data_IF_016170537917
#
_entry.id   IF_016170537917
#
_cell.length_a   1.000
_cell.length_b   1.000
_cell.length_c   1.000
_cell.angle_alpha   90.00
_cell.angle_beta   90.00
_cell.angle_gamma   90.00
#
_symmetry.space_group_name_H-M   'P 1'
#
loop_
_entity.id
_entity.type
_entity.pdbx_description
1 polymer ?
#
# COMPACT_ATOMS: atom_id res chain seq x y z
N UNK A 1 -3.59 -18.68 0.28
CA UNK A 1 -2.81 -17.91 -0.97
C UNK A 1 -1.08 -18.63 -1.04
N UNK A 2 -0.75 -19.51 -0.79
CA UNK A 2 0.49 -19.47 -1.28
C UNK A 2 0.91 -20.42 -2.50
N UNK A 3 -0.55 -21.21 -2.38
CA UNK A 3 -0.34 -22.41 -3.24
C UNK A 3 -0.87 -21.59 -4.85
N UNK A 4 -1.85 -21.41 -4.30
CA UNK A 4 -2.16 -20.15 -5.41
C UNK A 4 -1.55 -18.70 -6.13
N UNK A 5 -0.80 -18.69 -5.60
CA UNK A 5 0.75 -17.89 -6.07
C UNK A 5 1.62 -18.52 -6.86
N UNK A 6 2.69 -19.86 -6.06
CA UNK A 6 3.13 -20.16 -6.95
C UNK A 6 2.52 -21.22 -7.97
N UNK A 7 1.22 -21.85 -8.21
CA UNK A 7 0.70 -21.64 -9.27
C UNK A 7 0.31 -20.68 -10.61
N UNK A 8 0.37 -19.62 -9.83
CA UNK A 8 0.46 -18.21 -11.22
C UNK A 8 1.92 -18.07 -11.64
N UNK A 9 2.90 -18.66 -10.67
CA UNK A 9 4.26 -18.41 -11.15
C UNK A 9 4.84 -19.39 -11.92
N UNK A 10 4.47 -20.52 -11.64
CA UNK A 10 4.65 -22.02 -12.29
C UNK A 10 4.01 -22.50 -13.27
N UNK A 11 2.53 -21.95 -13.48
CA UNK A 11 1.70 -22.15 -14.61
C UNK A 11 1.05 -21.09 -15.49
N UNK A 12 0.79 -20.05 -14.92
CA UNK A 12 0.01 -19.09 -15.60
C UNK A 12 0.54 -18.05 -15.85
N UNK A 13 1.89 -17.67 -15.47
CA UNK A 13 2.53 -16.08 -15.85
C UNK A 13 3.08 -16.72 -17.15
N UNK A 14 3.99 -17.81 -17.46
CA UNK A 14 4.82 -18.93 -18.56
C UNK A 14 3.63 -18.44 -19.57
N UNK A 15 2.52 -18.70 -19.41
CA UNK A 15 1.67 -19.20 -20.28
C UNK A 15 1.30 -17.87 -20.86
N UNK A 16 0.77 -16.71 -20.49
CA UNK A 16 0.85 -15.37 -20.55
C UNK A 16 1.43 -14.87 -21.26
N UNK A 17 2.66 -14.75 -21.02
CA UNK A 17 4.17 -14.32 -21.58
C UNK A 17 3.64 -14.65 -22.36
N UNK A 18 3.92 -16.04 -22.72
CA UNK A 18 4.31 -16.49 -24.18
C UNK A 18 2.77 -15.80 -25.20
N UNK A 19 1.98 -16.20 -24.79
CA UNK A 19 0.83 -15.25 -25.63
C UNK A 19 0.93 -14.04 -25.57
N UNK A 20 1.60 -13.21 -25.08
CA UNK A 20 1.80 -11.23 -25.21
C UNK A 20 2.64 -11.23 -25.94
N UNK A 21 3.34 -11.93 -25.87
CA UNK A 21 5.00 -12.48 -27.24
C UNK A 21 4.45 -12.81 -28.43
N UNK A 22 3.51 -13.32 -28.71
CA UNK A 22 2.90 -13.65 -29.95
C UNK A 22 1.82 -12.77 -30.28
N UNK A 23 1.82 -11.74 -29.74
CA UNK A 23 1.29 -10.80 -30.31
C UNK A 23 1.84 -9.36 -30.25
N UNK A 24 3.06 -9.23 -29.73
CA UNK A 24 3.44 -8.08 -29.69
C UNK A 24 3.85 -7.81 -28.42
N UNK A 25 3.84 -7.99 -27.43
CA UNK A 25 3.36 -7.43 -25.93
C UNK A 25 4.36 -8.01 -25.46
N UNK A 26 4.55 -7.18 -24.41
CA UNK A 26 5.68 -7.50 -23.38
C UNK A 26 4.74 -7.86 -21.85
N UNK A 27 4.74 -9.00 -21.34
CA UNK A 27 4.00 -9.30 -19.58
C UNK A 27 4.94 -8.83 -18.80
N UNK A 28 4.34 -8.89 -17.49
CA UNK A 28 4.58 -7.92 -16.40
C UNK A 28 4.06 -8.59 -15.28
N UNK A 29 4.45 -9.62 -14.42
CA UNK A 29 3.60 -9.83 -13.66
C UNK A 29 4.41 -8.85 -11.89
N UNK A 30 3.51 -8.53 -11.37
CA UNK A 30 4.18 -7.43 -9.93
C UNK A 30 2.99 -7.83 -8.98
N UNK A 31 4.16 -8.62 -7.75
CA UNK A 31 3.68 -9.28 -7.14
C UNK A 31 3.80 -7.99 -5.77
N UNK A 32 2.45 -6.76 -5.48
CA UNK A 32 2.62 -5.79 -4.87
C UNK A 32 2.80 -6.11 -2.87
N UNK A 33 2.86 -7.46 -2.83
CA UNK A 33 3.33 -7.56 -1.61
C UNK A 33 5.10 -8.50 -0.91
N UNK A 34 5.64 -8.61 -2.08
CA UNK A 34 7.20 -8.31 -2.20
C UNK A 34 7.88 -7.75 -2.82
N UNK A 35 7.05 -7.00 -4.03
CA UNK A 35 7.45 -5.16 -4.40
C UNK A 35 8.15 -3.94 -3.51
N UNK A 36 7.27 -4.39 -2.33
CA UNK A 36 7.50 -3.04 -0.87
C UNK A 36 8.66 -2.91 -0.20
N UNK A 37 9.78 -2.33 -0.12
CA UNK A 37 10.62 -2.56 0.82
C UNK A 37 10.16 -2.64 2.48
N UNK A 38 11.29 -3.55 3.04
CA UNK A 38 10.65 -3.02 4.68
C UNK A 38 10.63 -1.54 5.25
N UNK A 39 11.43 -0.38 4.93
CA UNK A 39 11.81 0.59 4.95
C UNK A 39 10.12 1.55 4.61
N UNK A 40 9.27 1.07 3.51
CA UNK A 40 8.16 1.91 3.16
C UNK A 40 6.63 0.67 3.92
N UNK A 41 7.12 -0.13 4.37
CA UNK A 41 6.43 -0.77 5.63
C UNK A 41 6.54 -0.04 6.95
N UNK A 42 8.01 0.47 7.08
CA UNK A 42 7.66 1.47 8.46
C UNK A 42 7.43 2.78 8.74
N UNK A 43 7.17 3.62 7.41
CA UNK A 43 6.88 4.80 7.57
C UNK A 43 4.93 4.76 6.91
N UNK A 44 4.52 3.91 6.95
CA UNK A 44 3.03 3.27 6.63
C UNK A 44 2.54 3.62 4.80
N UNK A 45 3.70 3.88 4.18
CA UNK A 45 3.75 4.49 2.24
C UNK A 45 3.75 3.03 1.66
N UNK A 46 3.32 2.00 2.50
CA UNK A 46 2.87 0.78 1.79
C UNK A 46 1.84 0.70 0.53
N UNK A 47 0.91 1.35 1.04
CA UNK A 47 -0.31 1.30 0.53
C UNK A 47 -0.37 2.81 -0.63
N UNK A 48 0.35 3.41 -0.89
CA UNK A 48 0.66 4.62 -1.73
C UNK A 48 1.49 3.97 -2.47
N UNK A 49 2.46 3.43 -2.56
CA UNK A 49 3.05 2.99 -3.78
C UNK A 49 2.71 1.83 -4.58
N UNK A 50 1.63 0.64 -3.75
CA UNK A 50 0.83 -0.07 -4.45
C UNK A 50 -0.15 0.86 -5.40
N UNK A 51 -0.81 2.22 -4.84
CA UNK A 51 -1.36 2.63 -5.82
C UNK A 51 -1.37 3.48 -6.53
N UNK A 52 0.07 3.98 -6.59
CA UNK A 52 1.20 4.50 -7.57
C UNK A 52 1.31 3.65 -8.98
N UNK A 53 2.22 2.16 -8.12
CA UNK A 53 2.12 1.30 -9.52
C UNK A 53 0.83 1.09 -9.90
N UNK A 54 -0.14 1.18 -9.57
CA UNK A 54 -1.81 0.53 -10.16
C UNK A 54 -1.96 1.86 -11.53
N UNK A 55 -1.53 2.99 -10.48
CA UNK A 55 -1.59 4.56 -11.51
C UNK A 55 -1.35 4.26 -12.58
N UNK A 56 0.73 3.77 -12.58
CA UNK A 56 1.17 3.53 -13.85
C UNK A 56 0.91 2.59 -14.46
N UNK A 57 0.13 1.50 -14.36
CA UNK A 57 -0.37 0.17 -15.07
C UNK A 57 -1.08 0.73 -15.83
N UNK A 58 -2.53 1.34 -15.15
CA UNK A 58 -3.37 2.03 -16.07
C UNK A 58 -3.17 3.19 -16.80
N UNK A 59 -2.04 3.65 -16.82
CA UNK A 59 -1.83 5.06 -18.03
C UNK A 59 -0.31 4.53 -18.79
N UNK A 60 -0.04 3.42 -18.75
CA UNK A 60 1.15 2.94 -19.75
C UNK A 60 0.94 1.69 -20.35
N UNK A 61 -0.42 0.99 -19.87
CA UNK A 61 -0.68 -0.49 -20.80
C UNK A 61 -2.11 -0.66 -20.84
N UNK A 62 -2.66 -1.15 -22.43
CA UNK A 62 -3.85 -1.39 -22.59
C UNK A 62 -4.84 -2.39 -22.01
N UNK A 63 -5.95 -1.83 -21.71
CA UNK A 63 -7.42 -2.24 -20.37
C UNK A 63 -6.90 -4.23 -21.24
N UNK A 64 -7.49 -5.15 -20.57
CA UNK A 64 -7.27 -4.96 -19.21
C UNK A 64 -5.89 -5.09 -18.30
N UNK A 65 -5.43 -4.20 -17.32
CA UNK A 65 -4.10 -3.42 -17.21
C UNK A 65 -3.99 -4.54 -15.39
N UNK A 66 -4.65 -4.88 -14.76
CA UNK A 66 -4.90 -5.14 -13.29
C UNK A 66 -5.84 -6.22 -13.36
N UNK A 67 -5.09 -7.48 -12.42
CA UNK A 67 -5.98 -8.15 -11.44
C UNK A 67 -5.67 -8.09 -10.67
N UNK A 68 -7.26 -8.60 -9.37
CA UNK A 68 -7.31 -8.66 -7.99
C UNK A 68 -6.98 -9.97 -7.55
N UNK A 69 -6.54 -10.77 -6.93
CA UNK A 69 -6.96 -11.76 -6.48
C UNK A 69 -7.51 -11.76 -4.50
N UNK A 70 -8.86 -11.67 -4.24
CA UNK A 70 -9.44 -11.51 -3.40
C UNK A 70 -9.55 -12.76 -2.34
N UNK A 71 -8.83 -13.04 -1.24
CA UNK A 71 -9.36 -14.08 -0.39
C UNK A 71 -10.50 -14.04 0.76
N UNK A 72 -11.12 -14.63 1.59
CA UNK A 72 -12.01 -14.80 2.95
C UNK A 72 -11.48 -13.98 3.62
N UNK A 73 -10.41 -13.10 3.72
CA UNK A 73 -9.65 -12.69 4.92
C UNK A 73 -8.93 -11.19 4.30
N UNK A 74 -9.29 -10.43 4.86
CA UNK A 74 -8.75 -8.54 4.61
C UNK A 74 -7.29 -9.28 4.54
N UNK A 75 -6.69 -9.62 5.35
CA UNK A 75 -5.02 -9.70 5.65
C UNK A 75 -5.02 -8.72 6.25
N UNK A 76 -3.56 -8.21 5.92
CA UNK A 76 -2.60 -7.14 6.71
C UNK A 76 -3.48 -6.04 6.24
N UNK A 77 -3.63 -4.94 7.51
CA UNK A 77 -4.24 -3.61 7.30
C UNK A 77 -3.34 -2.45 7.61
N UNK A 78 -2.68 -2.10 7.03
CA UNK A 78 -1.49 -1.00 7.51
C UNK A 78 -2.28 0.21 8.10
N UNK A 79 -1.86 0.97 8.90
CA UNK A 79 -2.37 2.41 9.05
C UNK A 79 -2.26 2.97 7.71
N UNK A 80 -2.94 4.32 8.25
CA UNK A 80 -2.89 4.99 6.95
C UNK A 80 -2.09 6.05 6.96
N UNK A 81 -1.13 6.58 5.67
CA UNK A 81 -0.39 7.26 6.01
C UNK A 81 -0.83 8.83 6.25
N UNK A 82 -1.69 8.95 6.20
CA UNK A 82 -2.17 10.15 6.70
C UNK A 82 -3.44 10.25 6.97
N UNK A 83 -3.49 11.42 8.01
CA UNK A 83 -4.82 11.57 9.06
C UNK A 83 -5.23 12.92 9.12
N UNK A 84 -6.59 13.19 9.84
CA UNK A 84 -6.67 14.59 9.48
C UNK A 84 -6.19 14.83 10.78
N UNK A 85 -5.92 16.42 10.94
CA UNK A 85 -5.66 17.37 12.27
C UNK A 85 -7.31 16.63 13.42
N UNK A 86 -8.12 16.65 12.91
CA UNK A 86 -9.15 16.38 13.65
C UNK A 86 -9.02 14.99 14.74
N UNK A 87 -8.65 14.16 13.39
CA UNK A 87 -8.84 12.17 14.05
C UNK A 87 -7.45 12.58 15.05
N UNK A 88 -6.51 13.20 14.82
CA UNK A 88 -4.89 13.25 15.05
C UNK A 88 -5.22 13.29 16.48
N UNK A 89 -6.26 14.69 16.77
CA UNK A 89 -6.70 14.92 18.39
C UNK A 89 -7.17 14.36 18.85
N UNK A 90 -8.12 13.87 18.23
CA UNK A 90 -8.87 12.42 19.11
C UNK A 90 -8.12 11.53 19.61
N UNK A 91 -7.07 10.72 18.57
CA UNK A 91 -6.36 10.00 19.05
C UNK A 91 -5.37 10.08 20.11
N UNK A 92 -5.09 11.46 20.26
CA UNK A 92 -4.05 11.95 21.05
C UNK A 92 -4.92 11.94 22.62
N UNK A 93 -5.66 12.28 22.77
CA UNK A 93 -6.57 12.25 24.29
C UNK A 93 -7.25 10.81 24.10
N UNK A 94 -7.12 9.85 23.36
CA UNK A 94 -7.05 8.08 24.05
C UNK A 94 -5.93 7.91 23.87
N UNK A 95 -4.74 8.05 23.15
CA UNK A 95 -3.53 7.86 23.79
C UNK A 95 -2.79 7.77 25.46
N UNK A 96 -3.13 9.32 25.79
CA UNK A 96 -3.16 9.70 26.92
C UNK A 96 -3.86 8.97 28.09
N UNK A 97 -4.66 8.07 28.01
CA UNK A 97 -5.40 7.03 28.98
C UNK A 97 -4.71 5.54 28.98
N UNK A 98 -4.21 4.75 27.50
CA UNK A 98 -3.70 4.23 27.10
C UNK A 98 -2.08 3.93 28.01
N UNK A 99 -1.80 2.95 28.70
CA UNK A 99 -0.88 2.49 29.07
C UNK A 99 0.41 2.25 27.99
N UNK A 100 1.63 2.63 28.23
CA UNK A 100 2.54 2.80 27.40
C UNK A 100 3.27 1.33 27.31
N UNK A 101 4.15 1.14 26.08
CA UNK A 101 5.09 0.35 26.46
C UNK A 101 6.10 0.85 27.87
N UNK A 102 7.08 -0.11 27.94
CA UNK A 102 7.89 -0.10 29.52
C UNK A 102 9.01 0.97 28.72
N UNK A 103 9.05 1.60 27.55
CA UNK A 103 10.12 2.59 26.54
C UNK A 103 8.93 3.78 26.18
N UNK A 104 8.40 3.71 25.75
CA UNK A 104 7.53 5.22 25.64
C UNK A 104 6.03 5.29 25.91
N UNK A 105 5.16 6.23 26.14
CA UNK A 105 3.78 6.69 26.16
C UNK A 105 3.57 6.28 24.41
N UNK A 106 1.97 5.66 25.28
CA UNK A 106 1.00 5.82 23.58
C UNK A 106 0.90 7.06 23.24
N UNK A 107 0.97 8.86 23.74
CA UNK A 107 1.04 9.92 22.99
C UNK A 107 2.33 9.87 22.08
N UNK A 108 3.44 9.39 22.88
CA UNK A 108 4.89 9.80 22.76
C UNK A 108 5.24 8.79 21.13
N UNK A 109 4.32 7.92 21.03
CA UNK A 109 4.51 7.04 19.78
C UNK A 109 3.83 7.24 18.75
N UNK A 110 2.11 7.86 18.85
CA UNK A 110 1.50 8.43 18.05
C UNK A 110 2.19 10.03 17.45
N UNK A 111 3.05 10.33 18.21
CA UNK A 111 3.57 11.63 17.63
C UNK A 111 4.69 11.63 16.83
N UNK A 112 5.28 10.24 16.96
CA UNK A 112 6.69 10.08 15.78
C UNK A 112 5.90 9.54 15.09
N UNK A 113 4.62 8.97 15.16
CA UNK A 113 4.26 8.13 13.39
C UNK A 113 3.39 9.23 12.82
N UNK A 114 2.90 10.35 13.36
CA UNK A 114 2.19 11.24 12.85
C UNK A 114 2.13 12.62 13.06
N UNK A 115 3.49 13.28 11.58
CA UNK A 115 4.25 15.03 12.42
C UNK A 115 3.19 15.77 10.94
N UNK A 116 3.04 16.55 12.11
CA UNK A 116 2.00 17.94 11.43
C UNK A 116 2.81 18.20 9.80
N UNK A 117 2.67 18.08 8.78
CA UNK A 117 2.77 18.05 7.47
C UNK A 117 2.69 19.63 7.34
N UNK A 118 3.12 20.42 7.50
CA UNK A 118 2.65 22.07 6.80
C UNK A 118 2.79 21.93 5.67
N UNK A 119 1.25 22.05 5.04
CA UNK A 119 1.26 22.14 3.67
C UNK A 119 0.80 24.01 3.74
N UNK A 120 1.58 24.63 2.54
CA UNK A 120 1.08 25.93 2.28
C UNK A 120 -0.95 25.79 1.77
N UNK A 121 -1.31 26.42 2.39
CA UNK A 121 -3.05 26.57 2.23
C UNK A 121 -2.71 27.26 0.41
N UNK A 122 -2.39 26.52 -0.49
CA UNK A 122 -2.71 27.07 -2.18
C UNK A 122 -2.95 25.80 -2.68
N UNK A 123 -3.92 25.68 -3.54
CA UNK A 123 -4.42 26.75 -4.70
C UNK A 123 -6.04 25.69 -4.72
N UNK A 124 -7.04 27.01 -4.97
CA UNK A 124 -8.50 26.15 -5.27
C UNK A 124 -8.75 25.41 -6.53
N UNK A 125 -9.01 23.80 -6.28
CA UNK A 125 -9.25 23.19 -7.64
C UNK A 125 -10.20 24.02 -8.73
N UNK A 126 -9.88 24.62 -9.85
CA UNK A 126 -10.59 25.04 -10.77
C UNK A 126 -11.26 24.04 -11.32
#
# INVERSE_FOLDING_TARGET
>A
MKHERNALEADAFPKLEQLCQRHGFQFQAIDLRWGVSTEAGLDHRTMRICFDELRRAQELSPRPNFLILLGNRYGWRPLPEEISVEEFHTLEHAAAQIPGSADKSAVAVLREWYREAWRPRTTPCR
#
